data_IF_328443807938
#
_entry.id   IF_328443807938
#
_cell.length_a   1.000
_cell.length_b   1.000
_cell.length_c   1.000
_cell.angle_alpha   90.00
_cell.angle_beta   90.00
_cell.angle_gamma   90.00
#
_symmetry.space_group_name_H-M   'P 1'
#
loop_
_entity.id
_entity.type
_entity.pdbx_description
1 polymer ?
#
# COMPACT_ATOMS: atom_id res chain seq x y z
N UNK A 1 -1.50 19.89 34.86
CA UNK A 1 -2.04 18.95 33.09
C UNK A 1 -1.54 17.35 33.00
N UNK A 2 -2.25 17.00 33.46
CA UNK A 2 -1.50 15.17 32.98
C UNK A 2 -2.14 14.99 31.88
N UNK A 3 -1.12 14.05 31.43
CA UNK A 3 -1.04 12.61 30.07
C UNK A 3 -1.53 11.92 30.20
N UNK A 4 -2.35 11.41 29.15
CA UNK A 4 -3.09 9.91 28.83
C UNK A 4 -4.61 9.67 29.51
N UNK A 5 -4.86 8.88 30.64
CA UNK A 5 -5.57 9.47 30.97
C UNK A 5 -7.06 9.83 30.90
N UNK A 6 -6.68 10.99 31.37
CA UNK A 6 -7.24 12.44 31.63
C UNK A 6 -7.73 12.97 30.24
N UNK A 7 -6.98 12.63 29.76
CA UNK A 7 -7.12 13.75 28.49
C UNK A 7 -7.98 12.23 26.97
N UNK A 8 -7.81 11.62 27.41
CA UNK A 8 -8.36 10.35 26.27
C UNK A 8 -10.27 10.60 26.61
N UNK A 9 -10.32 10.67 28.21
CA UNK A 9 -11.75 10.90 28.29
C UNK A 9 -12.79 12.40 27.35
N UNK A 10 -11.95 13.65 26.95
CA UNK A 10 -11.92 14.49 26.23
C UNK A 10 -11.95 14.01 24.53
N UNK A 11 -12.04 13.01 24.01
CA UNK A 11 -11.97 12.77 22.93
C UNK A 11 -13.07 12.45 22.57
N UNK A 12 -13.83 13.71 22.30
CA UNK A 12 -15.48 13.39 21.31
C UNK A 12 -15.53 13.98 19.89
N UNK A 13 -14.53 14.87 19.86
CA UNK A 13 -14.60 15.45 18.42
C UNK A 13 -14.02 14.50 17.28
N UNK A 14 -14.68 13.89 16.36
CA UNK A 14 -13.91 13.47 14.81
C UNK A 14 -13.30 14.08 13.78
N UNK A 15 -12.13 13.74 13.82
CA UNK A 15 -11.54 14.55 12.95
C UNK A 15 -11.18 13.83 11.50
N UNK A 16 -11.43 12.56 11.63
CA UNK A 16 -11.46 11.49 10.53
C UNK A 16 -12.77 10.99 10.33
N UNK A 17 -13.71 11.31 9.28
CA UNK A 17 -14.83 10.42 8.50
C UNK A 17 -14.26 9.66 7.22
N UNK A 18 -15.87 8.51 6.73
CA UNK A 18 -15.62 8.21 5.75
C UNK A 18 -15.41 8.65 4.29
N UNK A 19 -14.57 8.20 3.52
CA UNK A 19 -14.18 9.06 2.03
C UNK A 19 -14.83 8.50 1.16
N UNK A 20 -16.00 9.70 1.01
CA UNK A 20 -16.52 9.07 -0.96
C UNK A 20 -16.19 8.58 -2.18
N UNK A 21 -14.82 8.60 -1.81
CA UNK A 21 -13.90 7.58 -3.11
C UNK A 21 -13.65 6.46 -2.77
N UNK A 22 -13.13 6.01 -1.52
CA UNK A 22 -12.32 4.85 -0.86
C UNK A 22 -12.65 4.65 -0.01
N UNK A 23 -13.62 4.69 0.61
CA UNK A 23 -14.34 3.72 1.77
C UNK A 23 -13.99 3.73 2.66
N UNK A 24 -12.76 4.05 3.13
CA UNK A 24 -11.72 4.38 4.21
C UNK A 24 -11.98 5.24 5.41
N UNK A 25 -12.25 5.51 6.39
CA UNK A 25 -12.30 6.47 7.52
C UNK A 25 -10.75 7.33 7.56
N UNK A 26 -11.23 8.14 6.42
CA UNK A 26 -9.61 9.10 6.43
C UNK A 26 -9.59 10.42 5.68
N UNK A 27 -10.89 10.63 5.61
CA UNK A 27 -11.38 11.74 4.72
C UNK A 27 -11.31 12.58 5.82
N UNK A 28 -10.31 13.85 6.17
CA UNK A 28 -10.43 15.14 7.23
C UNK A 28 -11.41 16.03 6.96
N UNK A 29 -12.00 16.26 8.12
CA UNK A 29 -13.21 17.20 7.89
C UNK A 29 -12.93 18.36 7.74
N UNK A 30 -11.64 18.84 8.88
CA UNK A 30 -11.64 20.54 8.25
C UNK A 30 -10.52 20.56 7.73
N UNK A 31 -9.96 20.25 6.77
CA UNK A 31 -8.75 19.99 5.84
C UNK A 31 -9.33 19.68 4.28
N UNK A 32 -10.53 18.75 4.49
CA UNK A 32 -11.39 18.75 2.98
C UNK A 32 -10.69 17.78 2.47
N UNK A 33 -9.52 16.74 3.24
CA UNK A 33 -8.92 16.04 2.30
C UNK A 33 -8.96 14.67 2.95
N UNK A 34 -8.84 13.49 1.83
CA UNK A 34 -8.68 12.09 2.16
C UNK A 34 -7.24 11.87 2.36
N UNK A 35 -6.67 11.60 3.43
CA UNK A 35 -5.24 11.04 3.86
C UNK A 35 -4.97 9.55 3.52
N UNK A 36 -6.26 8.91 2.66
CA UNK A 36 -5.22 7.82 2.15
C UNK A 36 -5.79 7.71 0.67
N UNK A 37 -6.56 8.52 -0.20
CA UNK A 37 -6.85 8.29 -1.61
C UNK A 37 -6.77 9.61 -2.47
N UNK A 38 -6.53 10.78 -1.57
CA UNK A 38 -6.25 12.26 -1.91
C UNK A 38 -7.40 12.72 -2.38
N UNK A 39 -8.55 12.34 -1.78
CA UNK A 39 -10.47 13.34 -2.05
C UNK A 39 -10.15 14.56 -1.64
N UNK A 40 -10.29 16.13 -2.61
CA UNK A 40 -10.69 15.50 -3.44
C UNK A 40 -9.54 15.60 -5.36
N UNK A 41 -8.47 15.47 -4.63
CA UNK A 41 -7.26 15.69 -5.82
C UNK A 41 -7.97 14.50 -7.21
N UNK A 42 -8.05 15.42 -8.32
CA UNK A 42 -7.55 14.10 -9.81
C UNK A 42 -6.88 12.55 -9.48
N UNK A 43 -5.75 12.63 -9.48
CA UNK A 43 -5.47 11.55 -9.07
C UNK A 43 -5.31 10.96 -8.17
N UNK A 44 -5.21 9.58 -7.78
CA UNK A 44 -5.09 8.68 -6.28
C UNK A 44 -3.75 9.16 -6.14
N UNK A 45 -3.56 9.47 -4.45
CA UNK A 45 -2.69 9.62 -3.52
C UNK A 45 -2.24 7.87 -3.65
N UNK A 46 -0.39 8.05 -4.31
CA UNK A 46 0.03 6.58 -4.12
C UNK A 46 1.87 7.29 -3.80
N UNK A 47 2.39 6.47 -3.34
CA UNK A 47 3.85 6.51 -2.63
C UNK A 47 4.37 5.74 -2.92
N UNK A 48 5.61 5.76 -3.62
CA UNK A 48 6.72 4.42 -3.81
C UNK A 48 7.10 3.96 -2.51
N UNK A 49 7.70 5.03 -1.70
CA UNK A 49 7.95 4.17 -0.26
C UNK A 49 7.10 3.59 0.76
N UNK A 50 5.96 3.74 0.10
CA UNK A 50 4.67 2.48 0.84
C UNK A 50 4.66 1.16 0.14
N UNK A 51 5.78 0.18 0.40
CA UNK A 51 5.99 -0.71 -0.73
C UNK A 51 4.96 -1.88 -0.09
N UNK A 52 4.71 -1.91 1.76
CA UNK A 52 3.87 -2.93 2.38
C UNK A 52 2.99 -3.44 1.31
N UNK A 53 1.88 -3.03 0.57
CA UNK A 53 0.92 -3.20 -0.20
C UNK A 53 1.56 -3.91 -1.69
N UNK A 54 2.68 -3.36 -2.39
CA UNK A 54 3.36 -3.79 -3.42
C UNK A 54 3.75 -5.53 -3.31
N UNK A 55 4.28 -5.70 -1.99
CA UNK A 55 5.24 -6.66 -1.88
C UNK A 55 4.25 -7.93 -1.36
N UNK A 56 3.01 -7.54 -1.07
CA UNK A 56 2.24 -8.59 -0.39
C UNK A 56 0.84 -8.94 -1.52
N UNK A 57 0.47 -7.72 -2.43
CA UNK A 57 0.06 -8.36 -3.60
C UNK A 57 0.57 -8.99 -4.85
N UNK A 58 2.07 -8.60 -4.62
CA UNK A 58 2.73 -9.64 -5.57
C UNK A 58 3.11 -11.01 -4.58
N UNK A 59 3.31 -11.33 -3.08
CA UNK A 59 3.52 -12.28 -2.76
C UNK A 59 2.47 -13.27 -3.00
N UNK A 60 1.29 -12.53 -2.92
CA UNK A 60 0.07 -13.27 -2.99
C UNK A 60 -0.49 -14.16 -4.25
N UNK A 61 -0.03 -13.06 -5.48
CA UNK A 61 -0.11 -13.74 -6.79
C UNK A 61 1.04 -14.41 -6.90
N UNK A 62 1.64 -14.83 -6.41
CA UNK A 62 2.58 -15.68 -6.45
C UNK A 62 2.27 -17.16 -5.08
N UNK A 63 1.49 -17.23 -4.77
CA UNK A 63 1.18 -18.13 -3.64
C UNK A 63 1.83 -18.17 -2.94
N UNK A 64 2.20 -16.97 -1.78
CA UNK A 64 3.60 -17.09 -1.09
C UNK A 64 4.65 -17.81 -0.91
N UNK A 65 5.25 -18.60 -1.62
CA UNK A 65 6.40 -19.50 -2.08
C UNK A 65 7.34 -18.47 -1.61
N UNK A 66 8.25 -19.55 -0.63
CA UNK A 66 9.21 -19.22 0.06
C UNK A 66 10.55 -20.02 0.04
N UNK A 67 11.61 -19.54 -0.12
CA UNK A 67 12.48 -20.74 -0.28
C UNK A 67 12.74 -21.10 -1.73
N UNK A 68 12.59 -21.12 -2.74
CA UNK A 68 12.79 -21.37 -4.03
C UNK A 68 13.58 -20.33 -5.27
N UNK A 69 14.56 -20.66 -5.58
CA UNK A 69 15.43 -20.51 -6.52
C UNK A 69 14.63 -20.51 -7.88
N UNK A 70 14.78 -19.31 -8.56
CA UNK A 70 14.69 -19.40 -10.05
C UNK A 70 15.71 -20.22 -11.12
N UNK A 71 15.04 -21.02 -11.73
CA UNK A 71 15.41 -22.19 -12.78
C UNK A 71 16.27 -21.34 -13.53
N UNK A 72 17.66 -21.80 -13.64
CA UNK A 72 18.98 -21.37 -14.55
C UNK A 72 18.41 -20.94 -15.61
N UNK A 73 18.82 -20.03 -16.33
CA UNK A 73 18.84 -20.18 -18.02
C UNK A 73 19.93 -21.02 -18.58
N UNK A 74 19.48 -22.01 -19.53
CA UNK A 74 20.56 -22.17 -20.34
C UNK A 74 21.06 -21.40 -21.19
N UNK A 75 22.33 -21.72 -21.19
CA UNK A 75 22.89 -21.55 -22.42
C UNK A 75 22.31 -21.70 -23.64
N UNK A 76 22.38 -21.16 -24.90
CA UNK A 76 21.54 -21.14 -26.09
C UNK A 76 23.04 -22.09 -26.81
N UNK A 77 22.85 -23.20 -26.78
CA UNK A 77 23.87 -24.16 -27.79
C UNK A 77 23.90 -23.45 -29.39
N UNK A 78 24.95 -23.19 -29.14
CA UNK A 78 25.28 -22.81 -31.15
C UNK A 78 25.26 -23.86 -31.82
N UNK A 79 24.14 -23.85 -32.79
CA UNK A 79 24.21 -24.97 -33.95
C UNK A 79 25.46 -24.93 -34.28
N UNK A 80 26.34 -26.29 -34.55
CA UNK A 80 27.04 -26.92 -35.20
C UNK A 80 26.45 -26.56 -36.23
N UNK A 81 26.82 -26.01 -37.23
CA UNK A 81 27.04 -26.14 -38.68
C UNK A 81 28.29 -27.63 -39.12
N UNK A 82 27.29 -28.43 -39.45
CA UNK A 82 28.23 -29.36 -40.36
C UNK A 82 27.99 -29.27 -41.53
N UNK A 83 29.13 -29.16 -42.67
CA UNK A 83 29.60 -29.08 -43.74
C UNK A 83 29.07 -30.19 -44.65
#
# INVERSE_FOLDING_TARGET
MTKGTSSFGKRRSKTHTLCRRCGSKAYHLQKSTCGKCGYPAKHKRKYNWSAKLKIVYRRLRHGFREGTTPKPKRAAVAASSLS
#
